data_IF_193823900181
#
_entry.id   IF_193823900181
#
_cell.length_a   1.000
_cell.length_b   1.000
_cell.length_c   1.000
_cell.angle_alpha   90.00
_cell.angle_beta   90.00
_cell.angle_gamma   90.00
#
_symmetry.space_group_name_H-M   'P 1'
#
loop_
_entity.id
_entity.type
_entity.pdbx_description
1 polymer ?
#
# COMPACT_ATOMS: atom_id res chain seq x y z
N UNK A 1 -10.02 -6.92 5.06
CA UNK A 1 -10.14 -6.31 5.87
C UNK A 1 -11.02 -4.77 6.01
N UNK A 2 -11.99 -4.19 4.76
CA UNK A 2 -12.90 -3.10 5.06
C UNK A 2 -14.06 -3.75 5.20
N UNK A 3 -14.09 -4.50 6.53
CA UNK A 3 -15.07 -5.59 7.21
C UNK A 3 -15.69 -4.83 8.51
N UNK A 4 -14.90 -4.34 9.37
CA UNK A 4 -14.72 -3.08 10.18
C UNK A 4 -15.32 -1.94 10.14
N UNK A 5 -15.47 -1.34 8.57
CA UNK A 5 -15.39 0.15 8.48
C UNK A 5 -17.02 0.02 8.46
N UNK A 6 -17.69 0.84 8.80
CA UNK A 6 -19.29 1.49 8.89
C UNK A 6 -19.43 2.39 7.60
N UNK A 7 -19.76 1.93 6.62
CA UNK A 7 -19.52 2.35 5.32
C UNK A 7 -20.77 3.01 4.87
N UNK A 8 -22.02 3.20 5.91
CA UNK A 8 -22.87 3.75 5.98
C UNK A 8 -22.75 5.44 6.55
N UNK A 9 -21.74 5.49 7.88
CA UNK A 9 -21.36 6.36 8.13
C UNK A 9 -20.11 7.35 7.19
N UNK A 10 -20.51 8.29 6.55
CA UNK A 10 -19.53 9.21 6.09
C UNK A 10 -18.42 9.79 6.86
N UNK A 11 -18.72 9.89 8.16
CA UNK A 11 -17.25 10.42 8.79
C UNK A 11 -16.82 9.59 9.51
N UNK A 12 -17.56 8.20 9.48
CA UNK A 12 -16.77 7.11 10.05
C UNK A 12 -15.79 6.31 9.16
N UNK A 13 -16.57 6.03 7.72
CA UNK A 13 -15.51 6.19 6.79
C UNK A 13 -14.64 6.81 6.48
N UNK A 14 -14.18 8.31 6.49
CA UNK A 14 -13.31 9.30 5.92
C UNK A 14 -12.42 9.62 7.21
N UNK A 15 -12.95 9.12 8.65
CA UNK A 15 -11.81 8.82 9.60
C UNK A 15 -10.69 7.79 9.25
N UNK A 16 -11.39 6.42 8.73
CA UNK A 16 -11.02 5.33 9.04
C UNK A 16 -9.77 5.41 7.64
N UNK A 17 -10.10 5.76 6.48
CA UNK A 17 -9.89 5.69 5.36
C UNK A 17 -8.43 7.04 5.84
N UNK A 18 -9.00 7.95 6.46
CA UNK A 18 -7.50 8.82 6.25
C UNK A 18 -6.62 8.27 7.73
N UNK A 19 -7.10 6.63 8.23
CA UNK A 19 -5.98 6.49 9.43
C UNK A 19 -5.36 5.13 8.91
N UNK A 20 -6.06 4.54 7.60
CA UNK A 20 -6.20 3.27 7.65
C UNK A 20 -4.13 3.00 7.54
N UNK A 21 -3.66 3.61 6.78
CA UNK A 21 -2.16 3.57 6.93
C UNK A 21 -1.54 3.39 8.10
N UNK A 22 -1.93 4.19 9.26
CA UNK A 22 -1.41 4.10 10.72
C UNK A 22 -1.92 3.07 11.16
N UNK A 23 -3.10 2.49 11.28
CA UNK A 23 -3.34 1.32 11.46
C UNK A 23 -2.47 -0.41 11.11
N UNK A 24 -2.05 0.08 10.12
CA UNK A 24 -1.16 -1.14 9.22
C UNK A 24 0.04 -0.98 9.94
N UNK A 25 0.53 0.21 10.00
CA UNK A 25 1.72 0.30 10.21
C UNK A 25 1.70 0.11 11.68
N UNK A 26 0.73 -0.10 12.61
CA UNK A 26 0.82 -0.52 13.98
C UNK A 26 0.45 -1.99 14.28
N UNK A 27 0.05 -2.51 13.17
CA UNK A 27 -0.49 -4.06 13.33
C UNK A 27 0.90 -4.39 13.64
N UNK A 28 1.06 -5.17 14.42
CA UNK A 28 1.83 -5.88 14.97
C UNK A 28 2.09 -7.58 13.75
N UNK A 29 1.30 -7.97 13.14
CA UNK A 29 1.06 -9.27 12.31
C UNK A 29 0.06 -8.74 11.25
N UNK A 30 0.31 -8.33 9.95
CA UNK A 30 -0.46 -8.56 9.00
C UNK A 30 -0.77 -9.87 7.95
N UNK A 31 -2.20 -10.35 7.75
CA UNK A 31 -2.43 -11.58 6.88
C UNK A 31 -2.37 -10.98 5.74
N UNK A 32 -2.13 -11.09 4.27
CA UNK A 32 -2.50 -11.27 3.27
C UNK A 32 -3.38 -12.70 2.38
N UNK A 33 -4.31 -12.60 2.15
CA UNK A 33 -4.82 -13.98 1.85
C UNK A 33 -5.17 -13.87 0.40
N UNK A 34 -4.29 -14.79 -0.31
CA UNK A 34 -4.46 -14.90 -2.11
C UNK A 34 -5.95 -15.57 -2.34
N UNK A 35 -6.85 -15.62 -2.56
CA UNK A 35 -7.80 -15.95 -2.47
C UNK A 35 -7.82 -16.58 -4.25
N UNK A 36 -7.38 -16.17 -5.04
CA UNK A 36 -6.96 -16.42 -6.34
C UNK A 36 -5.71 -17.60 -6.81
N UNK A 37 -5.22 -17.90 -5.68
CA UNK A 37 -3.91 -18.45 -5.42
C UNK A 37 -3.64 -20.00 -4.62
N UNK A 38 -2.91 -20.71 -5.13
CA UNK A 38 -2.99 -22.24 -4.82
C UNK A 38 -1.31 -22.38 -4.80
N UNK A 39 -1.22 -22.98 -3.65
CA UNK A 39 0.67 -23.15 -3.52
C UNK A 39 0.48 -24.85 -4.24
N UNK A 40 1.47 -25.14 -5.39
CA UNK A 40 1.67 -26.26 -5.98
C UNK A 40 0.90 -26.95 -7.25
N UNK A 41 -0.44 -25.92 -7.40
CA UNK A 41 -1.00 -25.75 -8.84
C UNK A 41 0.28 -25.69 -9.80
N UNK A 42 1.43 -24.88 -9.99
CA UNK A 42 2.31 -24.45 -11.11
C UNK A 42 3.61 -24.61 -10.23
N UNK A 43 4.71 -24.27 -10.66
CA UNK A 43 5.75 -23.99 -10.47
C UNK A 43 6.22 -22.25 -10.23
N UNK A 44 5.11 -21.35 -10.19
CA UNK A 44 4.57 -19.80 -10.31
C UNK A 44 4.61 -19.54 -8.97
N UNK A 45 5.21 -18.47 -9.03
CA UNK A 45 5.06 -17.74 -7.49
C UNK A 45 3.71 -16.49 -7.42
N UNK A 46 3.18 -16.39 -6.60
CA UNK A 46 1.62 -15.77 -6.48
C UNK A 46 1.52 -14.28 -7.88
N UNK A 47 2.79 -13.56 -7.76
CA UNK A 47 2.81 -12.18 -8.15
C UNK A 47 2.25 -11.84 -9.30
N UNK A 48 2.62 -12.34 -10.49
CA UNK A 48 1.49 -11.98 -11.52
C UNK A 48 0.32 -12.63 -11.79
N UNK A 49 -0.36 -13.65 -10.85
CA UNK A 49 -1.88 -14.12 -10.99
C UNK A 49 -2.56 -13.51 -10.02
N UNK A 50 -2.36 -13.25 -8.44
CA UNK A 50 -3.22 -12.80 -7.61
C UNK A 50 -3.47 -11.87 -7.92
N UNK A 51 -4.62 -10.98 -7.85
CA UNK A 51 -5.51 -10.15 -8.16
C UNK A 51 -5.07 -8.96 -6.98
N UNK A 52 -4.40 -9.73 -5.60
CA UNK A 52 -4.33 -8.88 -4.37
C UNK A 52 -2.79 -8.04 -5.02
N UNK A 53 -2.21 -8.33 -5.90
CA UNK A 53 -1.08 -7.16 -6.38
C UNK A 53 -1.60 -6.22 -7.54
N UNK A 54 -2.55 -6.24 -7.99
CA UNK A 54 -3.47 -5.56 -9.00
C UNK A 54 -4.62 -4.55 -8.36
N UNK A 55 -5.02 -4.89 -6.97
CA UNK A 55 -5.82 -3.84 -6.07
C UNK A 55 -5.25 -2.58 -5.60
N UNK A 56 -5.73 -1.69 -5.59
CA UNK A 56 -5.15 -0.14 -5.25
C UNK A 56 -4.79 -0.05 -3.96
N UNK A 57 -5.73 -0.65 -2.78
CA UNK A 57 -5.65 -0.80 -1.46
C UNK A 57 -4.62 -1.27 -1.03
N UNK A 58 -4.33 -2.76 -1.50
CA UNK A 58 -3.09 -3.79 -1.01
C UNK A 58 -1.53 -3.17 -1.12
N UNK A 59 -1.90 -1.92 -1.64
CA UNK A 59 -0.16 -1.14 -2.05
C UNK A 59 -0.23 -0.89 0.04
N UNK A 60 -1.10 -0.45 0.02
CA UNK A 60 -0.87 0.40 1.58
C UNK A 60 -0.91 -0.83 2.44
N UNK A 61 -1.30 -1.97 2.05
CA UNK A 61 -1.22 -2.89 3.43
C UNK A 61 -0.12 -3.95 2.99
N UNK A 62 0.38 -3.45 1.91
CA UNK A 62 2.04 -4.65 1.54
C UNK A 62 2.78 -3.17 1.92
N UNK A 63 3.19 -2.05 2.35
CA UNK A 63 4.00 -1.36 2.67
C UNK A 63 4.21 -0.59 4.05
N UNK A 64 3.08 -0.77 5.23
CA UNK A 64 3.00 0.10 6.33
C UNK A 64 3.17 -1.10 6.97
N UNK A 65 3.14 -2.37 7.13
CA UNK A 65 2.97 -3.46 7.92
C UNK A 65 4.72 -3.47 8.38
N UNK A 66 4.37 -3.74 10.06
CA UNK A 66 6.55 -4.09 9.47
C UNK A 66 6.24 -5.68 9.49
N UNK A 67 5.20 -6.08 9.57
CA UNK A 67 5.69 -7.92 9.05
C UNK A 67 4.13 -8.25 7.89
N UNK A 68 4.47 -9.08 7.35
CA UNK A 68 2.89 -9.65 6.47
C UNK A 68 3.35 -11.00 6.25
N UNK A 69 2.48 -12.02 6.67
CA UNK A 69 2.27 -13.32 5.79
C UNK A 69 1.33 -13.94 4.82
N UNK A 70 1.87 -13.95 3.75
CA UNK A 70 1.14 -14.43 2.77
C UNK A 70 0.65 -15.48 2.88
N UNK A 71 -0.91 -16.25 2.86
CA UNK A 71 -1.57 -17.45 2.65
C UNK A 71 -2.39 -17.65 1.55
N UNK A 72 -2.37 -18.92 0.99
CA UNK A 72 -2.98 -18.74 -0.25
C UNK A 72 -4.26 -19.28 0.00
N UNK A 73 -5.37 -19.87 -1.26
CA UNK A 73 -6.89 -20.27 -1.13
C UNK A 73 -6.79 -21.24 0.45
N UNK A 74 -6.26 -22.35 0.33
CA UNK A 74 -6.19 -23.48 1.17
C UNK A 74 -5.53 -23.17 2.48
N UNK A 75 -5.55 -21.52 2.83
CA UNK A 75 -4.70 -21.08 4.29
C UNK A 75 -3.50 -21.74 4.05
N UNK A 76 -2.57 -22.60 3.50
CA UNK A 76 -1.01 -22.46 3.57
C UNK A 76 -0.55 -21.66 3.12
N UNK A 77 0.50 -21.43 4.34
CA UNK A 77 1.46 -20.09 3.96
C UNK A 77 2.64 -20.42 2.85
N UNK A 78 2.52 -19.41 2.31
CA UNK A 78 3.17 -18.83 1.00
C UNK A 78 4.88 -18.54 1.50
N UNK A 79 4.61 -17.31 2.58
CA UNK A 79 6.17 -17.17 2.65
C UNK A 79 5.75 -15.20 2.97
N UNK A 80 6.67 -14.95 4.07
CA UNK A 80 6.92 -13.66 4.71
C UNK A 80 7.06 -12.79 3.50
N UNK A 81 7.24 -11.37 3.80
CA UNK A 81 7.09 -10.49 2.55
C UNK A 81 8.74 -10.28 2.82
N UNK A 82 9.47 -10.66 4.09
CA UNK A 82 10.71 -10.65 3.89
C UNK A 82 11.63 -12.11 3.25
N UNK A 83 11.12 -13.18 3.26
CA UNK A 83 10.83 -14.56 2.36
C UNK A 83 10.67 -14.06 0.83
N UNK A 84 10.50 -13.14 0.40
CA UNK A 84 9.71 -12.66 -1.24
C UNK A 84 10.11 -11.78 -1.37
N UNK A 85 11.11 -10.92 -0.60
CA UNK A 85 11.50 -9.87 -1.01
C UNK A 85 12.19 -9.25 -2.60
N UNK A 86 12.67 -10.15 -2.93
CA UNK A 86 13.63 -9.76 -4.20
C UNK A 86 12.37 -10.08 -5.74
N UNK A 87 11.33 -11.08 -5.14
CA UNK A 87 10.36 -11.13 -6.32
C UNK A 87 8.90 -10.31 -6.23
N UNK A 88 8.93 -9.72 -5.12
CA UNK A 88 7.77 -8.59 -4.77
C UNK A 88 8.46 -7.41 -5.57
N UNK A 89 10.07 -7.19 -5.26
CA UNK A 89 10.67 -6.02 -5.88
C UNK A 89 10.67 -5.91 -7.09
N UNK A 90 11.17 -6.98 -7.77
CA UNK A 90 10.53 -7.05 -9.21
C UNK A 90 8.97 -6.91 -9.71
N UNK A 91 8.06 -7.25 -8.99
CA UNK A 91 7.21 -7.32 -9.45
C UNK A 91 6.22 -5.70 -9.16
N UNK A 92 6.76 -5.14 -8.23
CA UNK A 92 5.91 -4.36 -7.47
C UNK A 92 7.16 -2.74 -7.77
N UNK A 93 7.99 -3.03 -8.39
CA UNK A 93 8.59 -1.54 -8.28
C UNK A 93 9.03 -1.08 -7.00
N UNK A 94 8.78 -1.30 -5.92
CA UNK A 94 8.98 -0.88 -4.07
C UNK A 94 10.75 -1.21 -4.30
N UNK A 95 11.11 -0.38 -3.63
CA UNK A 95 12.94 -0.58 -3.31
C UNK A 95 12.78 -2.09 -1.97
N UNK A 96 13.47 -3.14 -2.05
CA UNK A 96 14.34 -4.14 -1.39
C UNK A 96 14.16 -3.24 0.14
N UNK A 97 14.60 -2.14 0.22
CA UNK A 97 14.58 -1.34 1.67
C UNK A 97 13.17 -1.20 2.16
N UNK A 98 13.07 -0.70 1.13
CA UNK A 98 11.20 -0.62 2.23
C UNK A 98 10.52 -1.92 2.37
N UNK A 99 10.71 -3.45 1.45
CA UNK A 99 9.71 -4.47 1.54
C UNK A 99 10.52 -5.15 2.94
N UNK A 100 12.17 -4.97 3.18
CA UNK A 100 12.81 -6.26 4.05
C UNK A 100 13.58 -4.56 5.05
N UNK A 101 12.89 -4.05 5.91
CA UNK A 101 12.69 -2.97 7.21
C UNK A 101 13.68 -3.79 7.68
N UNK A 102 14.20 -4.96 8.21
CA UNK A 102 15.56 -5.70 8.92
C UNK A 102 16.86 -5.63 8.03
N UNK A 103 17.03 -5.71 6.89
CA UNK A 103 17.98 -5.55 6.37
C UNK A 103 18.44 -4.24 6.19
N UNK A 104 17.87 -3.46 6.63
CA UNK A 104 17.84 -1.35 6.41
C UNK A 104 18.53 -1.10 8.17
N UNK A 105 18.91 -2.31 8.75
CA UNK A 105 19.16 -2.04 10.10
C UNK A 105 18.64 -1.43 11.17
N UNK A 106 17.31 -0.88 10.89
CA UNK A 106 16.17 -0.37 11.41
C UNK A 106 15.99 -1.39 12.64
N UNK A 107 16.09 -0.92 13.63
CA UNK A 107 15.73 -1.87 15.17
C UNK A 107 14.57 -1.40 15.85
N UNK A 108 13.37 -1.01 15.17
CA UNK A 108 12.02 -0.49 15.75
C UNK A 108 10.74 -1.07 15.66
N UNK A 109 10.38 -1.85 16.41
CA UNK A 109 8.57 -1.47 16.96
C UNK A 109 7.74 -0.64 16.28
N UNK A 110 7.44 -1.16 14.86
CA UNK A 110 6.35 -0.48 14.61
C UNK A 110 6.04 1.15 14.38
N UNK A 111 7.36 1.63 14.06
CA UNK A 111 7.23 3.05 14.34
C UNK A 111 6.67 3.88 13.02
N UNK A 112 5.63 4.45 12.98
CA UNK A 112 5.46 5.03 11.99
C UNK A 112 6.16 6.51 11.43
N UNK A 113 6.87 7.22 12.28
CA UNK A 113 8.32 7.94 11.88
C UNK A 113 9.37 7.94 11.02
N UNK A 114 9.97 6.23 11.40
CA UNK A 114 11.00 5.34 10.95
C UNK A 114 10.79 5.43 9.40
N UNK A 115 9.15 4.82 9.02
CA UNK A 115 8.69 4.21 7.64
C UNK A 115 8.62 5.36 7.35
N UNK A 116 7.82 6.73 7.57
CA UNK A 116 7.60 8.15 6.90
C UNK A 116 9.19 8.40 6.63
N UNK A 117 9.91 8.24 7.21
CA UNK A 117 11.89 8.58 7.14
C UNK A 117 12.30 7.87 5.51
N UNK A 118 11.55 6.86 5.88
CA UNK A 118 12.00 5.55 4.65
C UNK A 118 11.67 5.71 3.49
N UNK A 119 10.46 5.99 3.34
CA UNK A 119 8.93 6.87 2.39
C UNK A 119 9.44 7.74 1.33
N UNK A 120 10.37 9.01 2.34
CA UNK A 120 10.55 10.31 2.11
C UNK A 120 11.91 10.75 1.25
N UNK A 121 12.86 8.98 1.14
CA UNK A 121 13.90 9.48 0.28
C UNK A 121 14.03 8.99 -0.94
N UNK A 122 12.73 8.67 -1.34
CA UNK A 122 12.05 8.33 -2.80
C UNK A 122 11.90 9.59 -3.15
N UNK A 123 11.48 10.00 -4.56
CA UNK A 123 10.95 10.84 -4.69
C UNK A 123 9.28 10.55 -5.22
N UNK A 124 8.61 11.73 -5.27
CA UNK A 124 6.84 11.29 -5.19
C UNK A 124 6.86 10.69 -6.63
N UNK A 125 7.28 10.62 -7.59
CA UNK A 125 7.43 9.89 -8.87
C UNK A 125 7.52 8.68 -8.72
N UNK A 126 9.03 8.09 -8.03
CA UNK A 126 9.08 7.07 -7.42
C UNK A 126 8.20 6.53 -6.81
N UNK A 127 7.18 7.27 -5.85
CA UNK A 127 6.28 6.51 -4.93
C UNK A 127 5.08 6.09 -5.57
N UNK A 128 5.06 6.82 -6.72
CA UNK A 128 3.80 6.91 -7.20
C UNK A 128 3.93 5.93 -8.42
N UNK A 129 4.93 5.46 -8.75
CA UNK A 129 5.17 4.56 -10.10
C UNK A 129 4.91 2.80 -9.06
N UNK A 130 4.90 2.61 -7.49
CA UNK A 130 4.24 1.80 -6.84
C UNK A 130 3.20 1.47 -6.57
N UNK A 131 2.41 2.38 -7.29
CA UNK A 131 0.68 2.19 -7.56
C UNK A 131 0.68 1.95 -9.48
N UNK A 132 1.68 2.04 -10.19
CA UNK A 132 1.38 1.24 -11.28
C UNK A 132 1.22 -0.34 -11.34
N UNK A 133 -0.07 0.05 -12.82
CA UNK A 133 -0.66 -1.42 -13.20
C UNK A 133 -1.89 -2.02 -11.76
N UNK A 134 -1.95 -1.22 -11.06
CA UNK A 134 -2.75 -1.52 -9.89
C UNK A 134 -4.05 -0.92 -10.11
N UNK A 135 -5.55 -1.38 -9.54
CA UNK A 135 -6.50 -1.41 -10.32
C UNK A 135 -7.47 -0.61 -9.11
N UNK A 136 -8.22 0.27 -9.09
CA UNK A 136 -9.57 0.49 -7.65
C UNK A 136 -11.11 -0.05 -8.39
N UNK A 137 -11.65 -0.06 -7.75
CA UNK A 137 -13.49 -0.46 -8.26
C UNK A 137 -14.02 1.31 -8.28
N UNK A 138 -13.52 2.17 -7.35
CA UNK A 138 -14.20 3.58 -7.59
C UNK A 138 -12.58 4.32 -7.95
N UNK A 139 -13.26 4.80 -9.04
CA UNK A 139 -11.96 6.03 -9.58
C UNK A 139 -11.45 6.50 -8.62
N UNK A 140 -12.04 7.66 -7.54
CA UNK A 140 -11.30 8.20 -6.35
C UNK A 140 -10.56 7.22 -5.64
N UNK A 141 -10.73 6.23 -5.58
CA UNK A 141 -9.80 5.37 -4.77
C UNK A 141 -8.47 5.17 -5.36
N UNK A 142 -8.41 5.32 -6.71
CA UNK A 142 -6.88 5.26 -6.84
C UNK A 142 -5.83 6.95 -6.50
N UNK A 143 -6.67 7.63 -5.73
CA UNK A 143 -6.39 8.84 -5.06
C UNK A 143 -6.01 8.36 -3.42
N UNK A 144 -6.93 8.06 -3.21
CA UNK A 144 -7.47 7.72 -1.61
C UNK A 144 -6.54 6.66 -0.88
N UNK A 145 -6.00 5.73 -2.09
CA UNK A 145 -5.23 4.27 -1.76
C UNK A 145 -3.55 5.01 -1.54
N UNK A 146 -3.35 5.96 -2.14
CA UNK A 146 -2.25 6.42 -1.81
C UNK A 146 -1.54 7.74 -0.53
N UNK A 147 -3.13 7.76 -0.21
CA UNK A 147 -2.39 8.88 1.22
C UNK A 147 -1.85 8.57 2.10
N UNK A 148 -1.76 7.17 2.63
CA UNK A 148 -1.17 6.86 3.75
C UNK A 148 0.73 7.13 2.89
N UNK A 149 0.61 6.92 1.72
CA UNK A 149 2.27 6.35 1.54
C UNK A 149 2.71 8.19 1.32
N UNK A 150 2.10 9.01 0.59
CA UNK A 150 2.62 10.53 0.38
C UNK A 150 1.99 10.74 2.23
N UNK A 151 1.74 10.51 2.85
CA UNK A 151 1.41 11.20 4.67
C UNK A 151 0.19 12.51 4.29
N UNK A 152 -0.38 12.53 3.39
CA UNK A 152 -2.02 13.29 3.43
C UNK A 152 -3.18 12.94 3.86
N UNK A 153 -3.44 14.20 4.20
CA UNK A 153 -5.28 13.65 4.53
C UNK A 153 -6.41 14.68 3.93
N UNK A 154 -7.21 14.17 3.23
CA UNK A 154 -7.90 14.53 2.59
C UNK A 154 -9.64 14.80 2.79
N UNK A 155 -10.65 15.38 2.45
CA UNK A 155 -11.80 15.24 2.60
C UNK A 155 -12.33 13.89 1.32
N UNK A 156 -13.05 12.76 1.43
CA UNK A 156 -13.11 11.96 0.91
C UNK A 156 -14.57 12.45 -0.33
N UNK A 157 -14.68 12.74 -1.16
CA UNK A 157 -15.54 13.44 -1.88
C UNK A 157 -16.51 12.00 -3.25
N UNK A 158 -16.76 10.66 -3.01
CA UNK A 158 -17.29 10.25 -3.58
C UNK A 158 -18.26 10.32 -4.70
N UNK A 159 -17.63 10.47 -5.77
CA UNK A 159 -18.45 11.18 -7.13
C UNK A 159 -18.13 12.38 -7.95
N UNK A 160 -16.66 12.72 -7.40
CA UNK A 160 -16.10 13.79 -7.60
C UNK A 160 -14.93 13.20 -9.13
N UNK A 161 -15.05 11.57 -9.43
CA UNK A 161 -14.29 11.35 -10.38
C UNK A 161 -12.81 11.09 -10.28
N UNK A 162 -12.21 11.41 -11.76
CA UNK A 162 -10.63 11.86 -11.62
C UNK A 162 -10.26 12.88 -10.96
N UNK A 163 -11.07 13.64 -10.87
CA UNK A 163 -10.56 14.84 -10.28
C UNK A 163 -9.84 14.87 -8.54
N UNK A 164 -10.68 13.64 -8.09
CA UNK A 164 -9.94 12.93 -6.51
C UNK A 164 -8.23 12.89 -6.65
N UNK A 165 -7.58 12.25 -7.83
CA UNK A 165 -6.30 12.51 -7.83
C UNK A 165 -5.45 13.75 -8.43
N UNK A 166 -6.26 14.55 -9.05
CA UNK A 166 -5.33 16.29 -8.87
C UNK A 166 -5.76 16.26 -7.94
N UNK A 167 -6.34 16.49 -6.45
CA UNK A 167 -6.69 17.12 -5.69
C UNK A 167 -5.53 16.21 -4.25
N UNK A 168 -5.56 14.96 -4.86
CA UNK A 168 -4.41 14.42 -3.97
C UNK A 168 -2.56 15.11 -4.63
N UNK A 169 -2.45 15.16 -5.96
CA UNK A 169 -1.10 15.94 -6.40
C UNK A 169 -1.00 17.43 -5.65
N UNK A 170 -2.16 18.09 -6.10
CA UNK A 170 -1.98 19.54 -5.30
C UNK A 170 -2.05 19.48 -3.70
N UNK A 171 -2.52 18.59 -3.06
CA UNK A 171 -2.06 18.19 -1.14
C UNK A 171 -0.73 18.25 -1.42
N UNK A 172 -0.46 17.00 -2.15
CA UNK A 172 0.99 16.37 -1.87
C UNK A 172 2.24 18.01 -2.57
N UNK A 173 1.83 18.93 -3.19
CA UNK A 173 2.48 19.83 -3.60
C UNK A 173 2.56 20.78 -2.78
N UNK A 174 1.55 20.46 -1.41
CA UNK A 174 1.58 21.75 -0.30
C UNK A 174 2.61 21.14 0.82
N UNK A 175 3.39 19.76 0.23
CA UNK A 175 4.51 19.76 1.50
C UNK A 175 5.41 19.17 0.96
N UNK A 176 5.91 19.30 -0.59
CA UNK A 176 6.96 19.14 -0.64
C UNK A 176 7.59 20.11 -1.80
N UNK A 177 8.48 20.40 -2.50
CA UNK A 177 8.92 20.91 -3.28
C UNK A 177 9.57 20.29 -4.73
N UNK A 178 9.19 18.66 -4.41
CA UNK A 178 9.54 17.56 -5.74
C UNK A 178 9.11 17.78 -6.93
N UNK A 179 9.43 18.72 -7.81
CA UNK A 179 8.96 18.44 -9.35
C UNK A 179 8.74 17.41 -9.82
N UNK A 180 9.72 15.94 -9.28
CA UNK A 180 9.10 15.23 -10.18
C UNK A 180 7.73 14.23 -10.22
N UNK A 181 6.59 14.84 -9.38
CA UNK A 181 5.39 14.97 -9.17
C UNK A 181 4.85 15.44 -11.17
N UNK A 182 5.15 15.85 -11.40
CA UNK A 182 5.52 16.61 -12.95
C UNK A 182 5.32 15.69 -13.98
N UNK A 183 6.48 14.60 -13.29
CA UNK A 183 6.87 13.76 -14.75
C UNK A 183 5.76 12.23 -14.76
N UNK A 184 5.06 12.49 -14.11
CA UNK A 184 4.02 10.97 -14.05
C UNK A 184 2.52 11.33 -14.19
#
# INVERSE_FOLDING_TARGET
DTCCIDKSSSAELSEAINSMFSWYAYAHESYAYLSDFTIGDEASLPFDRSRWFSRGWTLQELIAPGSIIFFDSRWKRVGTRADLTLQLAARTKIPVAILNKQATGARYNNDLIELRVDLNRFSVSARMLWAEGRKTTRVEDRAYSLMGIFDVKMTLLYGEGPKAFRRLQEVILTQTNDQSILAF
#
